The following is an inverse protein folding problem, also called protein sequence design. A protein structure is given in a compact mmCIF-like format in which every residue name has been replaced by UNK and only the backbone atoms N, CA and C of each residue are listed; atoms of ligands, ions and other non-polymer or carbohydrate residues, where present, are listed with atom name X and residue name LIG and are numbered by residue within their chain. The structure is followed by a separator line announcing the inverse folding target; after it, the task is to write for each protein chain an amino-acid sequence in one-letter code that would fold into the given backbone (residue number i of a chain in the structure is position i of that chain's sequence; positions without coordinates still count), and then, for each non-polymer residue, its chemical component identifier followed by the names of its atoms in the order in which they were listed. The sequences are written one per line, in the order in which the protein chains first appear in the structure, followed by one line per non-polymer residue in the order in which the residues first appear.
data_IF_852186264412
#
_entry.id   IF_852186264412
#
_cell.length_a   1.000
_cell.length_b   1.000
_cell.length_c   1.000
_cell.angle_alpha   90.00
_cell.angle_beta   90.00
_cell.angle_gamma   90.00
#
_symmetry.space_group_name_H-M   'P 1'
#
loop_
_entity.id
_entity.type
_entity.pdbx_description
1 polymer ?
#
# COMPACT_ATOMS: atom_id res chain seq x y z
N UNK A 1 -6.79 -16.16 0.94
CA UNK A 1 -5.68 -15.22 0.45
C UNK A 1 -4.38 -15.28 1.10
N UNK A 2 -3.32 -15.85 0.77
CA UNK A 2 -2.43 -15.87 1.47
C UNK A 2 -1.52 -14.38 1.11
N UNK A 3 -1.85 -13.23 2.52
CA UNK A 3 -0.85 -12.06 2.55
C UNK A 3 0.23 -12.09 2.01
N UNK A 4 0.56 -11.90 0.84
CA UNK A 4 1.75 -11.82 0.19
C UNK A 4 2.62 -10.83 1.02
N UNK A 5 4.17 -11.98 1.19
CA UNK A 5 5.21 -11.02 2.03
C UNK A 5 5.57 -9.54 1.79
N UNK A 6 5.77 -8.90 2.00
CA UNK A 6 6.49 -7.56 1.74
C UNK A 6 7.76 -8.01 1.70
N UNK A 7 7.95 -7.97 0.25
CA UNK A 7 9.25 -8.06 -0.42
C UNK A 7 9.54 -6.68 -1.52
N UNK A 8 10.35 -5.59 -1.02
CA UNK A 8 10.89 -4.38 -1.74
C UNK A 8 11.83 -4.25 -2.19
N UNK A 9 12.17 -4.22 -3.30
CA UNK A 9 13.79 -3.74 -3.82
C UNK A 9 13.73 -1.95 -4.25
N UNK A 10 14.74 -1.52 -4.24
CA UNK A 10 15.48 -0.39 -4.79
C UNK A 10 15.03 -0.11 -6.07
N UNK A 11 14.65 0.72 -6.90
CA UNK A 11 14.14 1.06 -8.64
C UNK A 11 15.27 2.20 -8.88
N UNK A 12 16.75 2.06 -9.56
CA UNK A 12 17.49 3.68 -9.72
C UNK A 12 17.24 3.96 -11.00
N UNK A 13 16.48 4.60 -11.79
CA UNK A 13 16.60 5.18 -13.11
C UNK A 13 18.27 5.69 -13.27
N UNK A 14 18.74 5.16 -14.40
CA UNK A 14 20.27 5.67 -14.70
C UNK A 14 20.40 6.14 -15.97
N UNK A 15 20.79 7.38 -16.26
CA UNK A 15 21.24 7.72 -17.47
C UNK A 15 22.42 8.71 -17.57
N UNK A 16 23.72 8.25 -17.88
CA UNK A 16 24.98 9.35 -17.76
C UNK A 16 25.44 10.27 -16.72
N UNK A 17 25.36 9.30 -15.55
CA UNK A 17 25.31 9.81 -14.15
C UNK A 17 26.39 8.55 -13.30
N UNK A 18 27.41 8.60 -13.34
CA UNK A 18 28.78 7.53 -13.00
C UNK A 18 29.31 8.08 -11.55
N UNK A 19 29.23 9.27 -11.53
CA UNK A 19 29.78 10.05 -10.09
C UNK A 19 29.32 9.38 -8.69
N UNK A 20 28.42 9.23 -8.66
CA UNK A 20 27.79 8.58 -7.03
C UNK A 20 26.62 7.57 -7.17
N UNK A 21 26.80 6.65 -8.25
CA UNK A 21 26.04 5.31 -8.49
C UNK A 21 26.40 4.59 -7.48
N UNK A 22 28.08 4.42 -7.81
CA UNK A 22 28.50 3.20 -6.35
C UNK A 22 28.47 3.08 -5.14
N UNK A 23 28.50 4.90 -4.47
CA UNK A 23 28.13 4.77 -3.49
C UNK A 23 26.46 5.18 -2.49
N UNK A 24 25.79 5.51 -3.51
CA UNK A 24 24.01 5.02 -3.57
C UNK A 24 23.39 3.60 -3.31
N UNK A 25 24.54 2.63 -4.43
CA UNK A 25 24.14 1.16 -4.45
C UNK A 25 24.85 0.61 -3.14
N UNK A 26 26.17 1.01 -2.52
CA UNK A 26 26.52 0.74 -1.43
C UNK A 26 25.40 0.72 -0.03
N UNK A 27 25.27 2.44 0.13
CA UNK A 27 24.22 2.57 0.90
C UNK A 27 22.79 1.58 1.18
N UNK A 28 22.05 1.60 -0.08
CA UNK A 28 21.23 1.16 -0.10
C UNK A 28 20.86 -0.57 -0.29
N UNK A 29 21.85 -1.30 -1.04
CA UNK A 29 22.30 -3.05 -0.64
C UNK A 29 22.06 -3.76 0.16
N UNK A 30 22.48 -3.25 1.47
CA UNK A 30 22.26 -3.54 2.65
C UNK A 30 20.95 -3.77 3.14
N UNK A 31 19.79 -2.75 3.29
CA UNK A 31 18.53 -2.61 2.84
C UNK A 31 17.51 -3.79 2.30
N UNK A 32 17.90 -3.41 1.18
CA UNK A 32 16.82 -4.16 -0.05
C UNK A 32 17.66 -4.77 -1.35
N UNK A 33 17.15 -5.41 -2.30
CA UNK A 33 17.82 -5.36 -3.36
C UNK A 33 17.53 -4.39 -4.11
N UNK A 34 18.73 -3.64 -4.92
CA UNK A 34 18.30 -2.76 -6.11
C UNK A 34 18.23 -3.12 -7.21
N UNK A 35 18.02 -2.55 -8.08
CA UNK A 35 17.39 -2.33 -9.49
C UNK A 35 17.67 -1.61 -10.28
N UNK A 36 18.95 -1.32 -11.00
CA UNK A 36 18.94 -0.39 -11.93
C UNK A 36 18.53 -0.56 -13.47
N UNK A 37 18.03 0.27 -13.69
CA UNK A 37 17.41 0.77 -15.51
C UNK A 37 18.59 1.98 -16.12
N UNK A 38 19.06 1.31 -16.54
CA UNK A 38 20.15 1.92 -17.73
C UNK A 38 19.51 2.17 -18.73
N UNK A 39 19.30 3.37 -18.75
CA UNK A 39 18.45 4.06 -20.00
C UNK A 39 19.66 4.14 -21.59
N UNK A 40 19.94 3.56 -21.93
CA UNK A 40 21.09 3.52 -22.64
C UNK A 40 22.14 4.78 -22.90
N UNK A 41 22.87 4.78 -21.38
CA UNK A 41 24.06 5.91 -21.25
C UNK A 41 24.96 5.02 -22.20
N UNK A 42 26.55 5.93 -22.15
CA UNK A 42 27.77 5.87 -22.63
C UNK A 42 28.39 4.78 -22.12
N UNK A 43 29.49 4.52 -22.74
CA UNK A 43 30.31 3.37 -22.31
C UNK A 43 30.83 3.76 -21.04
N UNK A 44 31.14 4.92 -20.97
CA UNK A 44 31.81 4.93 -19.25
C UNK A 44 30.96 5.39 -18.45
N UNK A 45 29.96 5.39 -18.27
CA UNK A 45 28.82 5.39 -17.47
C UNK A 45 28.04 3.71 -16.90
N UNK A 46 28.43 3.40 -18.13
CA UNK A 46 28.14 1.50 -17.82
C UNK A 46 28.78 0.99 -17.03
N UNK A 47 30.19 1.63 -17.36
CA UNK A 47 30.96 0.87 -16.78
C UNK A 47 31.33 0.73 -15.15
N UNK A 48 30.88 2.21 -14.83
CA UNK A 48 30.60 2.47 -13.18
C UNK A 48 29.74 1.23 -12.77
N UNK A 49 29.20 0.82 -13.69
CA UNK A 49 28.42 0.11 -13.35
C UNK A 49 28.50 -1.73 -12.91
N UNK A 50 29.41 -1.93 -13.49
CA UNK A 50 30.34 -2.58 -13.08
C UNK A 50 30.32 -3.24 -11.84
N UNK A 51 30.38 -4.57 -11.10
CA UNK A 51 30.84 -5.04 -10.12
C UNK A 51 30.26 -4.04 -9.00
N UNK A 52 28.64 -3.34 -9.10
CA UNK A 52 28.08 -3.16 -8.06
C UNK A 52 27.35 -4.37 -7.85
N UNK A 53 26.86 -4.17 -6.47
CA UNK A 53 25.68 -4.97 -5.45
C UNK A 53 24.55 -4.94 -6.09
N UNK A 54 24.28 -5.15 -7.48
CA UNK A 54 22.82 -4.47 -8.18
C UNK A 54 22.81 -5.25 -9.10
N UNK A 55 20.80 -5.32 -9.84
CA UNK A 55 20.78 -6.35 -10.47
C UNK A 55 20.60 -4.85 -12.17
N UNK A 56 20.97 -5.06 -13.17
CA UNK A 56 21.09 -4.07 -13.76
C UNK A 56 20.28 -4.59 -15.14
N UNK A 57 19.27 -3.91 -16.16
CA UNK A 57 18.84 -3.91 -16.86
C UNK A 57 18.74 -2.64 -17.58
N UNK A 58 19.50 -2.94 -18.91
CA UNK A 58 20.12 -2.41 -19.88
C UNK A 58 18.92 -2.16 -21.32
N UNK A 59 18.66 -1.04 -21.32
CA UNK A 59 17.64 -0.39 -22.84
C UNK A 59 18.69 -0.18 -23.78
N UNK A 60 18.68 -0.44 -25.02
CA UNK A 60 18.79 -0.36 -25.94
C UNK A 60 18.89 1.25 -26.48
N UNK A 61 18.12 1.86 -26.03
CA UNK A 61 18.27 3.38 -26.73
C UNK A 61 17.88 4.19 -25.10
N UNK A 62 18.38 5.26 -25.22
CA UNK A 62 17.57 6.43 -24.39
C UNK A 62 16.50 6.85 -24.71
N UNK A 63 14.93 6.39 -23.75
CA UNK A 63 13.50 6.95 -23.80
C UNK A 63 13.69 7.79 -22.70
N UNK A 64 14.46 8.34 -21.45
CA UNK A 64 13.86 9.33 -20.83
C UNK A 64 13.35 8.66 -19.73
N UNK A 65 13.64 9.19 -18.26
CA UNK A 65 13.55 9.06 -16.96
C UNK A 65 12.21 7.93 -17.10
N UNK A 66 10.94 8.41 -17.53
CA UNK A 66 9.60 7.75 -17.43
C UNK A 66 9.90 6.60 -18.11
N UNK A 67 10.27 6.53 -19.22
CA UNK A 67 10.29 5.45 -19.73
C UNK A 67 11.40 3.88 -19.17
N UNK A 68 12.84 4.62 -18.47
CA UNK A 68 13.19 3.61 -17.21
C UNK A 68 12.16 3.10 -16.25
N UNK A 69 11.49 3.99 -15.41
CA UNK A 69 10.73 3.92 -14.22
C UNK A 69 9.76 3.09 -14.95
N UNK A 70 9.52 3.46 -16.11
CA UNK A 70 7.94 2.23 -16.58
C UNK A 70 8.54 0.24 -16.61
N UNK A 71 9.43 0.49 -17.39
CA UNK A 71 10.38 -0.68 -17.66
C UNK A 71 10.79 -1.29 -16.17
N UNK A 72 11.30 -0.09 -15.59
CA UNK A 72 11.56 -1.02 -13.89
C UNK A 72 10.42 -1.39 -13.47
N UNK A 73 9.66 -0.62 -13.32
CA UNK A 73 8.35 -1.24 -12.11
C UNK A 73 7.90 -2.73 -12.47
N UNK A 74 7.68 -2.57 -14.24
CA UNK A 74 7.43 -3.85 -14.61
C UNK A 74 7.98 -4.87 -14.36
N UNK A 75 9.76 -4.79 -14.55
CA UNK A 75 10.73 -5.28 -14.09
C UNK A 75 10.44 -6.19 -13.03
N UNK A 76 10.47 -4.98 -11.96
CA UNK A 76 10.49 -5.59 -10.36
C UNK A 76 9.21 -6.65 -10.43
N UNK A 77 8.24 -6.30 -10.84
CA UNK A 77 6.99 -7.17 -10.43
C UNK A 77 7.38 -8.75 -11.19
N UNK A 78 7.77 -8.34 -12.61
CA UNK A 78 7.90 -9.34 -12.95
C UNK A 78 9.46 -10.75 -12.03
N UNK A 79 10.30 -9.74 -11.26
CA UNK A 79 10.99 -10.56 -10.42
C UNK A 79 10.32 -10.72 -8.79
N UNK A 80 8.82 -10.86 -8.81
CA UNK A 80 8.19 -11.32 -7.96
C UNK A 80 8.75 -10.48 -6.61
N UNK A 81 8.92 -8.94 -7.10
CA UNK A 81 9.06 -8.11 -5.83
C UNK A 81 7.32 -7.32 -5.54
N UNK A 82 7.15 -6.87 -4.63
CA UNK A 82 5.56 -6.32 -4.37
C UNK A 82 5.90 -4.99 -4.28
N UNK A 83 6.99 -4.28 -3.73
CA UNK A 83 6.94 -2.69 -3.54
C UNK A 83 8.31 -2.41 -4.94
N UNK A 84 8.29 -1.66 -5.72
CA UNK A 84 9.60 -0.36 -6.03
C UNK A 84 9.91 0.62 -5.41
N UNK A 85 11.32 0.74 -4.98
CA UNK A 85 11.67 2.39 -4.26
C UNK A 85 12.44 2.73 -5.02
N UNK A 86 11.20 3.55 -5.66
CA UNK A 86 12.08 4.59 -7.12
C UNK A 86 13.31 5.06 -5.88
N UNK A 87 14.75 5.50 -6.14
CA UNK A 87 14.95 7.10 -5.77
C UNK A 87 16.08 7.05 -7.32
N UNK A 88 16.31 8.49 -7.01
CA UNK A 88 17.18 9.25 -8.44
C UNK A 88 18.74 9.11 -8.08
N UNK A 89 19.67 8.62 -9.39
CA UNK A 89 20.45 8.43 -9.22
C UNK A 89 21.71 9.41 -8.65
N UNK A 90 20.83 10.70 -8.33
CA UNK A 90 21.92 11.91 -8.58
C UNK A 90 22.23 11.91 -6.66
N UNK A 91 22.23 11.04 -5.81
CA UNK A 91 22.15 11.18 -4.40
C UNK A 91 21.66 12.41 -4.14
N UNK A 92 20.34 13.46 -3.81
CA UNK A 92 19.97 14.17 -3.56
C UNK A 92 19.18 14.18 -2.75
N UNK A 93 18.64 12.99 -2.71
CA UNK A 93 17.49 12.65 -1.15
C UNK A 93 18.67 12.05 -0.39
N UNK A 94 17.94 12.36 0.78
CA UNK A 94 18.40 11.69 2.24
C UNK A 94 18.30 10.10 2.04
N UNK A 95 19.04 8.89 1.70
CA UNK A 95 18.67 7.59 1.87
C UNK A 95 18.49 7.13 3.09
N UNK A 96 19.16 7.75 4.44
CA UNK A 96 19.17 7.09 5.64
C UNK A 96 17.71 7.39 5.94
N UNK A 97 16.60 7.84 5.61
CA UNK A 97 15.38 7.51 5.55
C UNK A 97 14.71 6.31 4.68
N UNK A 98 15.21 5.63 4.24
CA UNK A 98 14.76 4.64 3.21
C UNK A 98 13.79 3.56 4.52
N UNK A 99 14.39 3.31 5.72
CA UNK A 99 13.92 2.48 6.56
C UNK A 99 12.85 3.01 7.00
N UNK A 100 12.47 4.26 7.02
CA UNK A 100 11.11 4.38 7.65
C UNK A 100 9.91 4.50 6.17
N UNK A 101 10.46 4.99 5.60
CA UNK A 101 9.61 5.10 4.04
C UNK A 101 9.03 3.36 4.03
N UNK A 102 10.09 2.29 3.96
CA UNK A 102 9.62 0.71 4.16
C UNK A 102 9.17 0.36 5.16
N UNK A 103 9.03 0.84 6.36
CA UNK A 103 8.16 0.75 7.62
C UNK A 103 6.66 1.21 7.58
N UNK A 104 6.81 2.14 6.80
CA UNK A 104 5.34 2.50 6.05
C UNK A 104 4.64 1.68 5.00
N UNK A 105 5.31 1.39 4.27
CA UNK A 105 4.98 0.73 2.99
C UNK A 105 4.80 -0.74 3.67
N UNK A 106 5.16 -1.15 4.43
CA UNK A 106 4.89 -2.70 5.11
C UNK A 106 3.78 -2.63 6.05
N UNK A 107 3.46 -1.66 6.97
CA UNK A 107 2.23 -1.12 7.23
C UNK A 107 0.54 -0.35 6.38
N UNK A 108 1.44 -0.41 5.24
CA UNK A 108 0.43 0.52 4.62
C UNK A 108 0.56 -0.48 2.92
N UNK A 109 0.49 -1.72 2.72
CA UNK A 109 1.17 -2.19 1.48
C UNK A 109 0.53 -1.79 -0.19
N UNK A 110 -1.11 -1.78 0.06
CA UNK A 110 -2.02 -1.27 -0.96
C UNK A 110 -1.50 0.01 -1.44
N UNK A 111 -0.76 1.32 -0.08
CA UNK A 111 -0.34 2.63 -0.65
C UNK A 111 0.60 3.28 -1.39
N UNK A 112 0.58 4.17 -2.25
CA UNK A 112 1.71 4.59 -2.90
C UNK A 112 2.28 5.15 -1.99
N UNK A 113 3.28 5.29 -1.09
CA UNK A 113 4.19 6.39 -0.48
C UNK A 113 5.15 7.00 -1.04
N UNK A 114 5.16 8.44 -0.80
CA UNK A 114 5.92 9.42 -1.67
C UNK A 114 6.39 10.66 -0.51
N UNK A 115 7.85 10.66 -0.92
CA UNK A 115 8.25 12.00 -0.29
C UNK A 115 7.67 13.65 -0.43
N UNK A 116 7.19 14.16 0.66
CA UNK A 116 7.14 15.48 0.67
C UNK A 116 8.56 16.19 1.08
N UNK A 117 8.74 16.78 -0.33
CA UNK A 117 10.58 17.76 -0.41
C UNK A 117 10.42 18.25 0.79
N UNK A 118 10.86 19.08 1.72
CA UNK A 118 11.65 20.12 2.07
C UNK A 118 12.69 20.69 2.04
N UNK A 119 12.43 22.25 1.32
CA UNK A 119 13.61 22.64 0.57
C UNK A 119 14.24 23.63 1.86
N UNK A 120 15.78 23.82 1.86
CA UNK A 120 16.45 25.35 2.63
C UNK A 120 16.37 25.80 1.67
N UNK A 121 16.77 27.21 1.89
CA UNK A 121 17.55 28.25 0.82
C UNK A 121 18.14 28.02 -0.13
N UNK A 122 18.73 26.78 0.08
CA UNK A 122 19.87 26.36 -1.42
C UNK A 122 19.05 26.05 -2.31
N UNK A 123 17.70 26.34 -2.36
CA UNK A 123 16.68 25.74 -3.76
C UNK A 123 16.41 26.65 -4.58
N UNK A 124 16.98 26.89 -6.25
CA UNK A 124 16.51 27.65 -6.89
C UNK A 124 15.14 27.59 -6.96
N UNK A 125 14.46 29.24 -6.88
CA UNK A 125 13.18 29.76 -6.73
C UNK A 125 12.52 29.53 -8.41
N UNK A 126 13.38 29.82 -9.44
CA UNK A 126 12.51 29.08 -10.43
C UNK A 126 11.70 27.50 -10.13
N UNK A 127 12.76 27.01 -9.60
CA UNK A 127 12.21 25.49 -9.36
C UNK A 127 10.77 25.09 -8.53
N UNK A 128 10.75 26.01 -7.26
CA UNK A 128 9.92 26.23 -6.17
C UNK A 128 8.61 26.55 -7.05
N UNK A 129 8.86 28.00 -7.74
CA UNK A 129 7.69 28.13 -8.62
C UNK A 129 6.97 26.87 -9.77
N UNK A 130 7.68 26.34 -10.36
CA UNK A 130 7.46 25.51 -11.63
C UNK A 130 7.09 24.12 -10.38
N UNK A 131 7.69 23.59 -9.23
CA UNK A 131 6.43 22.73 -8.48
C UNK A 131 5.33 23.29 -8.06
N UNK A 132 5.02 25.18 -7.61
CA UNK A 132 3.41 24.91 -7.03
C UNK A 132 2.63 25.16 -8.70
N UNK A 133 2.96 25.40 -10.02
CA UNK A 133 2.51 25.32 -11.11
C UNK A 133 2.05 23.69 -11.48
N UNK A 134 2.83 22.81 -11.16
CA UNK A 134 2.58 21.21 -11.40
C UNK A 134 1.80 20.59 -10.22
N UNK A 135 1.97 21.21 -8.93
CA UNK A 135 0.75 21.18 -8.22
C UNK A 135 -1.15 21.49 -8.34
N UNK A 136 -0.61 22.61 -8.85
CA UNK A 136 -1.76 23.00 -8.55
C UNK A 136 -3.00 22.41 -10.07
N UNK A 137 -1.83 22.28 -11.41
CA UNK A 137 -2.34 20.75 -12.29
C UNK A 137 -2.67 19.99 -12.01
N UNK A 138 -2.02 19.49 -10.73
CA UNK A 138 -2.58 17.96 -10.23
C UNK A 138 -3.77 18.15 -9.66
N UNK A 139 -3.93 19.21 -8.78
CA UNK A 139 -5.50 19.18 -8.06
C UNK A 139 -6.52 19.36 -9.14
N UNK A 140 -6.05 20.05 -10.31
CA UNK A 140 -7.63 20.04 -11.28
C UNK A 140 -7.40 18.50 -11.99
N UNK A 141 -6.37 17.92 -12.17
CA UNK A 141 -6.70 16.69 -13.01
C UNK A 141 -6.99 15.81 -12.02
N UNK A 142 -7.17 15.82 -10.60
CA UNK A 142 -7.42 14.70 -9.60
C UNK A 142 -8.84 15.16 -8.59
N UNK A 143 -9.15 16.69 -8.98
CA UNK A 143 -10.05 16.99 -8.25
C UNK A 143 -10.05 17.35 -6.54
N UNK A 144 -8.95 17.37 -6.51
CA UNK A 144 -7.97 16.50 -4.99
C UNK A 144 -6.67 17.43 -4.57
N UNK A 145 -7.13 17.57 -3.36
CA UNK A 145 -5.56 18.18 -2.64
C UNK A 145 -4.87 17.53 -2.09
N UNK A 146 -4.61 16.03 -2.60
CA UNK A 146 -4.10 14.28 -2.23
C UNK A 146 -2.74 14.77 -2.45
N UNK A 147 -2.28 15.48 -3.69
CA UNK A 147 -0.82 15.16 -4.00
C UNK A 147 -0.52 16.52 -3.41
N UNK A 148 0.84 16.40 -2.33
CA UNK A 148 1.68 17.85 -2.14
C UNK A 148 2.94 18.11 -3.19
N UNK A 149 3.50 16.73 -3.49
CA UNK A 149 4.35 17.09 -4.43
C UNK A 149 4.41 15.77 -5.68
N UNK A 150 4.51 16.80 -7.03
CA UNK A 150 4.44 15.76 -8.04
C UNK A 150 5.67 15.64 -9.29
N UNK A 151 6.71 15.77 -8.57
CA UNK A 151 8.18 15.74 -8.93
C UNK A 151 9.03 14.99 -8.45
N UNK A 152 9.06 15.10 -7.29
CA UNK A 152 9.96 14.31 -6.34
C UNK A 152 9.96 12.64 -6.39
N UNK A 153 10.97 12.30 -7.15
CA UNK A 153 11.38 10.94 -7.47
C UNK A 153 11.51 9.82 -6.43
N UNK A 154 11.85 10.05 -5.18
CA UNK A 154 11.46 9.14 -4.05
C UNK A 154 10.05 8.95 -3.51
N UNK A 155 9.92 7.64 -4.51
CA UNK A 155 8.39 7.09 -3.78
C UNK A 155 8.74 5.57 -3.61
N UNK A 156 8.03 4.84 -3.20
CA UNK A 156 7.74 3.41 -3.02
C UNK A 156 6.47 3.29 -3.87
N UNK A 157 6.16 2.27 -4.58
CA UNK A 157 4.92 2.36 -6.01
C UNK A 157 4.72 0.42 -5.36
N UNK A 158 3.27 0.37 -4.51
CA UNK A 158 2.91 -0.78 -4.89
C UNK A 158 2.55 -1.22 -5.94
N UNK A 159 3.21 -2.26 -6.30
CA UNK A 159 3.18 -3.16 -7.83
C UNK A 159 1.95 -3.46 -8.49
N UNK A 160 1.19 -4.20 -7.04
CA UNK A 160 0.21 -4.63 -7.63
C UNK A 160 -1.15 -3.39 -8.00
N UNK A 161 -0.64 -2.13 -7.59
CA UNK A 161 -1.81 -0.94 -7.69
C UNK A 161 -1.83 -0.34 -8.63
N UNK A 162 0.01 -0.27 -9.04
CA UNK A 162 0.39 0.42 -10.13
C UNK A 162 0.88 -0.20 -11.40
N UNK A 163 1.34 -1.39 -11.50
CA UNK A 163 1.79 -1.99 -12.90
C UNK A 163 0.17 -1.91 -14.05
N UNK A 164 -0.61 -2.12 -13.57
CA UNK A 164 -1.94 -2.20 -14.23
C UNK A 164 -1.97 -0.80 -15.16
N UNK A 165 -1.96 0.55 -14.36
CA UNK A 165 -1.62 1.85 -14.66
C UNK A 165 -0.57 2.30 -15.57
N UNK A 166 0.24 1.31 -16.12
CA UNK A 166 2.07 2.13 -16.82
C UNK A 166 1.04 1.77 -18.29
N UNK A 167 0.19 1.23 -18.81
CA UNK A 167 0.00 1.28 -20.72
C UNK A 167 -0.95 2.48 -20.32
N UNK A 168 -1.26 3.32 -19.74
CA UNK A 168 -1.72 4.83 -19.86
C UNK A 168 -1.28 5.40 -19.59
N UNK A 169 -0.08 5.49 -19.13
CA UNK A 169 1.03 6.81 -18.80
C UNK A 169 1.47 6.71 -20.59
N UNK A 170 1.63 8.08 -20.97
CA UNK A 170 2.22 8.59 -22.41
C UNK A 170 3.71 9.23 -22.08
N UNK A 171 3.70 9.89 -20.85
CA UNK A 171 4.97 10.79 -20.60
C UNK A 171 5.98 9.60 -19.95
N UNK A 172 7.17 9.93 -21.15
CA UNK A 172 8.36 8.96 -21.33
C UNK A 172 9.61 9.62 -20.23
N UNK A 173 9.45 11.06 -19.98
CA UNK A 173 10.54 11.93 -19.79
C UNK A 173 9.67 12.40 -18.48
N UNK A 174 10.43 13.56 -18.05
CA UNK A 174 10.47 14.31 -16.95
C UNK A 174 8.80 14.36 -16.08
N UNK A 175 7.74 14.27 -17.31
CA UNK A 175 6.19 14.75 -16.87
C UNK A 175 5.42 13.27 -16.00
N UNK A 176 6.70 12.28 -16.05
CA UNK A 176 6.10 10.78 -15.88
C UNK A 176 5.68 10.22 -14.56
N UNK A 177 6.41 11.42 -13.57
CA UNK A 177 6.40 10.97 -12.33
C UNK A 177 5.37 11.75 -11.32
N UNK A 178 4.55 12.62 -12.68
CA UNK A 178 3.13 13.33 -12.60
C UNK A 178 1.76 12.76 -12.78
N UNK A 179 2.31 12.28 -14.11
CA UNK A 179 1.02 11.76 -14.68
C UNK A 179 0.74 10.40 -14.22
N UNK A 180 1.72 9.42 -13.34
CA UNK A 180 1.54 8.08 -12.94
C UNK A 180 1.14 8.59 -11.63
N UNK A 181 1.28 9.49 -10.67
CA UNK A 181 0.54 9.69 -9.27
C UNK A 181 -0.65 10.33 -9.67
N UNK A 182 -1.23 11.02 -10.63
CA UNK A 182 -2.44 11.56 -11.12
C UNK A 182 -3.41 10.43 -11.66
N UNK A 183 -3.03 9.64 -12.26
CA UNK A 183 -3.35 7.96 -12.52
C UNK A 183 -3.56 7.35 -11.31
N UNK A 184 -2.60 6.97 -10.38
CA UNK A 184 -3.04 6.54 -9.26
C UNK A 184 -4.17 6.85 -8.48
N UNK A 185 -3.80 8.67 -8.08
CA UNK A 185 -5.18 8.94 -7.51
C UNK A 185 -6.50 9.30 -8.06
N UNK A 186 -6.29 8.52 -9.32
CA UNK A 186 -7.53 9.00 -10.28
C UNK A 186 -8.14 7.30 -10.05
N UNK A 187 -7.20 6.21 -9.74
CA UNK A 187 -7.58 5.03 -9.54
C UNK A 187 -7.93 4.46 -8.28
N UNK A 188 -7.97 5.41 -6.92
CA UNK A 188 -8.23 5.17 -5.69
C UNK A 188 -7.27 4.89 -4.61
N UNK A 189 -6.24 4.76 -5.45
CA UNK A 189 -4.88 4.40 -4.47
C UNK A 189 -4.88 5.31 -3.48
N UNK A 190 -4.53 4.85 -2.42
CA UNK A 190 -3.90 5.75 -1.27
C UNK A 190 -2.77 6.31 -1.39
N UNK A 191 -2.47 8.03 -1.56
CA UNK A 191 -1.23 8.46 -1.50
C UNK A 191 -1.17 8.54 0.06
N UNK A 192 0.30 7.84 0.79
CA UNK A 192 0.96 8.85 1.87
C UNK A 192 2.32 9.41 2.02
N UNK A 193 2.61 10.18 2.61
CA UNK A 193 3.77 11.71 2.55
C UNK A 193 4.59 11.33 3.57
N UNK A 194 5.43 11.35 4.02
CA UNK A 194 6.60 11.64 4.70
C UNK A 194 7.32 13.18 4.36
N UNK A 195 7.67 13.87 5.31
CA UNK A 195 8.45 14.94 4.67
C UNK A 195 9.82 13.99 4.97
N UNK A 196 10.94 14.87 3.54
CA UNK A 196 11.85 14.34 3.37
C UNK A 196 12.77 16.09 2.72
N UNK A 197 13.78 15.91 4.01
CA UNK A 197 15.20 17.06 3.86
C UNK A 197 15.38 17.13 2.34
N UNK A 198 15.96 17.89 1.62
CA UNK A 198 16.38 17.97 0.13
C UNK A 198 17.43 19.06 0.03
N UNK A 199 18.47 18.48 -0.47
CA UNK A 199 19.52 19.81 -0.58
C UNK A 199 19.93 19.70 -1.83
N UNK A 200 19.91 20.94 -2.42
CA UNK A 200 20.75 21.41 -3.80
C UNK A 200 22.13 21.42 -4.02
N UNK A 201 23.08 20.30 -4.35
CA UNK A 201 24.57 20.89 -4.65
C UNK A 201 24.40 21.60 -5.27
N UNK A 202 25.41 22.23 -5.25
CA UNK A 202 26.10 23.41 -6.57
C UNK A 202 26.84 22.46 -7.56
N UNK A 203 26.76 22.92 -8.66
CA UNK A 203 26.92 21.92 -10.01
C UNK A 203 26.50 20.59 -10.15
N UNK A 204 25.45 20.35 -9.67
CA UNK A 204 24.24 19.18 -10.25
C UNK A 204 23.70 19.12 -11.33
N UNK A 205 24.48 18.13 -12.20
CA UNK A 205 24.14 17.19 -13.38
C UNK A 205 22.44 17.32 -13.80
N UNK A 206 21.72 18.33 -14.08
CA UNK A 206 20.48 18.57 -14.61
C UNK A 206 19.98 17.51 -16.22
N UNK A 207 19.16 17.12 -16.39
CA UNK A 207 18.84 15.76 -17.47
C UNK A 207 17.37 17.07 -18.19
N UNK A 208 17.22 17.93 -17.38
CA UNK A 208 15.68 18.48 -17.49
C UNK A 208 16.11 19.65 -18.73
N UNK A 209 15.27 19.25 -19.46
CA UNK A 209 15.24 20.38 -21.09
C UNK A 209 13.97 21.25 -21.00
N UNK A 210 14.50 22.73 -20.11
CA UNK A 210 13.23 23.67 -20.09
C UNK A 210 11.92 23.69 -21.26
N UNK A 211 12.16 23.44 -22.20
CA UNK A 211 11.45 23.98 -22.98
C UNK A 211 10.75 22.44 -23.68
N UNK A 212 11.53 21.69 -23.86
CA UNK A 212 11.00 20.09 -24.14
C UNK A 212 9.82 19.60 -23.53
N UNK A 213 10.44 19.13 -21.96
CA UNK A 213 10.12 18.80 -20.73
C UNK A 213 9.28 19.89 -20.48
N UNK A 214 8.52 21.30 -20.67
CA UNK A 214 7.67 21.65 -20.05
C UNK A 214 6.81 21.63 -21.28
N UNK A 215 6.96 21.90 -22.23
CA UNK A 215 6.00 21.13 -23.47
C UNK A 215 5.34 20.16 -23.11
N UNK A 216 6.49 18.75 -23.03
CA UNK A 216 5.52 17.48 -22.85
C UNK A 216 4.58 17.52 -21.47
N UNK A 217 5.21 17.93 -20.40
CA UNK A 217 4.54 18.28 -19.02
C UNK A 217 2.79 18.83 -19.32
N UNK A 218 3.13 20.52 -19.85
CA UNK A 218 1.99 20.90 -20.16
C UNK A 218 0.77 20.26 -21.30
N UNK A 219 1.26 19.43 -22.52
CA UNK A 219 0.53 18.70 -23.06
C UNK A 219 -0.20 17.33 -22.34
N UNK A 220 0.80 16.72 -21.30
CA UNK A 220 0.22 16.21 -20.15
C UNK A 220 -0.70 16.30 -19.58
N UNK A 221 -0.89 17.03 -19.30
CA UNK A 221 -1.90 17.70 -18.34
C UNK A 221 -3.29 18.62 -18.87
N UNK A 222 -2.87 18.83 -20.69
CA UNK A 222 -3.80 18.99 -21.50
C UNK A 222 -5.08 17.82 -21.71
N UNK A 223 -4.21 16.53 -21.61
CA UNK A 223 -4.79 15.44 -21.95
C UNK A 223 -5.40 14.79 -20.79
N UNK A 224 -4.99 14.90 -20.39
CA UNK A 224 -5.88 14.19 -19.01
C UNK A 224 -6.79 15.09 -18.51
N UNK A 225 -6.85 16.92 -18.36
CA UNK A 225 -7.87 17.39 -18.35
C UNK A 225 -9.18 17.47 -19.13
N UNK A 226 -8.38 17.08 -20.90
CA UNK A 226 -9.59 16.91 -21.55
C UNK A 226 -10.32 15.48 -21.37
N UNK A 227 -9.54 14.73 -20.84
CA UNK A 227 -9.99 13.00 -20.13
C UNK A 227 -10.88 12.73 -19.09
N UNK A 228 -11.09 14.32 -18.36
CA UNK A 228 -11.48 14.34 -17.05
C UNK A 228 -12.61 14.43 -16.87
N UNK A 229 -13.73 14.64 -18.19
CA UNK A 229 -15.26 14.35 -17.91
C UNK A 229 -15.97 12.62 -18.48
N UNK A 230 -14.45 12.37 -19.26
CA UNK A 230 -15.20 10.70 -19.21
C UNK A 230 -14.41 10.09 -18.04
N UNK A 231 -13.58 10.37 -17.81
CA UNK A 231 -13.33 9.95 -16.27
C UNK A 231 -14.61 9.99 -14.71
N UNK A 232 -15.02 11.72 -14.86
CA UNK A 232 -15.77 11.54 -13.92
C UNK A 232 -17.35 10.62 -14.31
N UNK A 233 -17.68 10.41 -15.68
CA UNK A 233 -18.44 9.47 -15.85
C UNK A 233 -18.38 8.22 -15.53
N UNK A 234 -17.42 7.96 -16.07
CA UNK A 234 -16.65 6.02 -15.41
C UNK A 234 -16.59 6.26 -14.01
N UNK A 235 -16.32 6.93 -12.86
CA UNK A 235 -16.67 7.14 -11.57
C UNK A 235 -17.34 6.89 -11.40
N UNK A 236 -18.83 7.64 -11.39
CA UNK A 236 -19.84 8.03 -11.38
C UNK A 236 -20.79 6.42 -11.47
N UNK A 237 -20.44 6.01 -12.83
CA UNK A 237 -21.72 4.61 -13.22
C UNK A 237 -20.87 3.76 -11.76
N UNK A 238 -19.15 3.54 -11.83
CA UNK A 238 -18.88 2.50 -10.82
C UNK A 238 -19.37 2.62 -9.40
N UNK A 239 -19.82 3.99 -8.96
CA UNK A 239 -20.36 4.16 -7.64
C UNK A 239 -22.25 3.83 -7.76
N UNK A 240 -22.45 3.84 -8.60
CA UNK A 240 -24.17 3.68 -9.08
C UNK A 240 -23.95 2.08 -8.74
N UNK A 241 -23.18 1.56 -9.69
CA UNK A 241 -22.67 -0.13 -9.89
C UNK A 241 -22.74 -0.56 -8.52
N UNK A 242 -21.63 0.13 -7.69
CA UNK A 242 -21.23 -0.42 -6.09
C UNK A 242 -22.59 0.02 -5.47
N UNK A 243 -23.10 0.47 -5.40
CA UNK A 243 -24.41 0.71 -4.50
C UNK A 243 -25.87 -0.32 -4.75
N UNK A 244 -25.53 -0.55 -6.21
CA UNK A 244 -27.00 -1.32 -6.55
C UNK A 244 -26.07 -2.97 -5.61
N UNK A 245 -24.81 -3.07 -6.15
CA UNK A 245 -24.50 -4.66 -5.23
C UNK A 245 -24.88 -4.59 -3.92
N UNK A 246 -24.87 -3.49 -3.26
CA UNK A 246 -24.41 -3.63 -2.24
C UNK A 246 -26.07 -3.64 -1.07
N UNK A 247 -27.16 -3.20 -2.05
CA UNK A 247 -28.28 -3.11 -1.52
C UNK A 247 -28.87 -4.52 -1.94
N UNK A 248 -28.35 -4.99 -2.94
CA UNK A 248 -29.12 -6.44 -3.55
C UNK A 248 -27.81 -7.55 -2.45
N UNK A 249 -27.24 -7.23 -1.75
CA UNK A 249 -26.38 -8.23 -0.66
C UNK A 249 -27.10 -7.98 0.65
N UNK A 250 -27.61 -6.76 0.53
CA UNK A 250 -28.24 -6.32 1.79
C UNK A 250 -29.66 -7.01 2.14
N UNK A 251 -30.70 -6.44 0.79
CA UNK A 251 -31.53 -7.69 -0.15
C UNK A 251 -31.77 -9.34 0.55
N UNK A 252 -30.72 -9.98 0.37
CA UNK A 252 -30.47 -10.88 -0.01
C UNK A 252 -30.27 -11.30 1.60
N UNK A 253 -29.53 -10.87 2.25
CA UNK A 253 -29.16 -11.21 3.45
C UNK A 253 -30.47 -11.36 4.66
N UNK A 254 -31.29 -10.05 4.30
CA UNK A 254 -32.72 -9.99 5.07
C UNK A 254 -33.55 -11.17 4.19
N UNK A 255 -33.33 -11.14 3.59
CA UNK A 255 -34.42 -12.64 2.91
C UNK A 255 -33.79 -13.91 3.81
N UNK A 256 -32.60 -13.94 3.92
CA UNK A 256 -32.28 -15.20 4.70
C UNK A 256 -32.48 -15.29 6.14
N UNK A 257 -32.12 -13.94 6.47
CA UNK A 257 -32.25 -13.93 8.06
C UNK A 257 -34.14 -13.75 8.40
N UNK A 258 -34.92 -13.85 7.72
CA UNK A 258 -36.61 -13.94 7.85
C UNK A 258 -36.92 -15.22 7.35
N UNK A 259 -36.00 -15.97 6.70
CA UNK A 259 -36.25 -17.57 6.36
C UNK A 259 -36.05 -18.01 7.62
N UNK A 260 -35.37 -17.61 8.20
CA UNK A 260 -34.11 -18.70 9.03
C UNK A 260 -35.64 -18.42 10.55
N UNK A 261 -36.09 -17.14 11.09
CA UNK A 261 -37.01 -16.56 11.54
C UNK A 261 -37.92 -17.10 11.23
N UNK A 262 -38.84 -17.30 10.41
CA UNK A 262 -40.00 -18.28 9.95
C UNK A 262 -39.70 -19.75 10.44
N UNK A 263 -38.62 -20.03 10.02
CA UNK A 263 -38.41 -21.60 10.55
C UNK A 263 -38.42 -22.03 11.71
N UNK A 264 -37.72 -21.20 12.81
CA UNK A 264 -37.67 -21.36 14.02
C UNK A 264 -39.22 -21.25 15.01
N UNK A 265 -40.12 -19.86 14.36
CA UNK A 265 -41.04 -20.05 14.36
C UNK A 265 -41.93 -21.05 14.37
N UNK A 266 -41.47 -21.50 12.77
CA UNK A 266 -42.60 -22.85 12.31
C UNK A 266 -42.29 -24.32 13.78
N UNK A 267 -41.03 -24.33 14.07
CA UNK A 267 -40.86 -25.48 15.01
C UNK A 267 -40.96 -24.85 16.47
N UNK A 268 -40.68 -23.62 16.87
CA UNK A 268 -41.66 -23.01 17.86
C UNK A 268 -43.22 -23.56 18.33
N UNK A 269 -43.89 -23.31 17.15
CA UNK A 269 -45.38 -23.99 17.27
C UNK A 269 -45.52 -25.26 17.01
N UNK A 270 -44.48 -26.10 16.36
CA UNK A 270 -44.72 -27.25 16.32
C UNK A 270 -44.26 -28.43 17.64
N UNK A 271 -43.89 -27.54 18.82
CA UNK A 271 -43.23 -28.13 20.12
C UNK A 271 -43.87 -28.02 21.05
N UNK A 272 -44.95 -26.85 20.81
CA UNK A 272 -46.14 -26.33 21.59
C UNK A 272 -47.28 -27.36 21.74
N UNK A 273 -47.78 -27.26 20.24
CA UNK A 273 -48.52 -28.87 19.66
C UNK A 273 -48.66 -29.75 20.14
N UNK A 274 -47.01 -30.36 20.42
CA UNK A 274 -46.64 -31.76 20.75
C UNK A 274 -46.79 -31.68 22.28
N UNK A 275 -46.71 -30.27 23.08
CA UNK A 275 -46.43 -30.44 24.45
C UNK A 275 -48.28 -30.15 25.23
N UNK A 276 -49.30 -29.72 24.25
CA UNK A 276 -50.44 -29.58 24.16
C UNK A 276 -51.60 -30.83 24.06
N UNK A 277 -50.61 -31.26 23.09
CA UNK A 277 -51.02 -33.20 22.94
C UNK A 277 -50.60 -34.09 23.94
N UNK A 278 -49.92 -33.99 24.48
CA UNK A 278 -49.12 -34.74 25.64
C UNK A 278 -49.95 -34.19 27.28
N UNK A 279 -50.80 -32.80 27.26
CA UNK A 279 -51.26 -32.79 28.84
C UNK A 279 -52.76 -33.00 28.45
N UNK A 280 -53.15 -33.05 27.15
CA UNK A 280 -54.62 -33.65 27.23
C UNK A 280 -54.79 -35.44 27.13
N UNK A 281 -53.73 -35.91 26.86
CA UNK A 281 -53.74 -37.64 26.91
C UNK A 281 -53.00 -38.03 28.64
N UNK A 282 -52.80 -37.11 29.18
CA UNK A 282 -52.25 -37.17 30.70
C UNK A 282 -53.78 -37.16 31.44
N UNK A 283 -54.62 -36.13 31.39
CA UNK A 283 -55.97 -35.85 31.75
C UNK A 283 -56.78 -37.24 31.79
N UNK A 284 -56.96 -37.78 30.60
CA UNK A 284 -57.74 -38.54 30.49
C UNK A 284 -57.57 -40.25 31.30
N UNK A 285 -56.21 -40.40 31.93
CA UNK A 285 -55.94 -41.74 32.35
C UNK A 285 -55.61 -41.64 34.00
N UNK A 286 -56.21 -40.28 34.26
CA UNK A 286 -56.08 -40.10 35.49
C UNK A 286 -57.35 -39.83 36.39
N UNK A 287 -58.51 -41.22 36.23
CA UNK A 287 -59.84 -41.01 36.37
C UNK A 287 -59.98 -42.42 36.94
N UNK A 288 -58.93 -43.31 37.74
CA UNK A 288 -59.32 -44.21 38.48
C UNK A 288 -57.87 -45.03 39.52
N UNK A 289 -58.55 -44.97 40.12
CA UNK A 289 -57.65 -45.99 41.83
C UNK A 289 -56.89 -44.49 42.84
N UNK A 290 -56.92 -44.66 43.96
CA UNK A 290 -56.75 -44.61 45.01
C UNK A 290 -56.02 -45.66 45.31
N UNK A 291 -54.60 -45.58 45.68
CA UNK A 291 -53.86 -46.15 47.60
C UNK A 291 -52.81 -46.38 47.61
N UNK A 292 -52.41 -45.48 48.64
CA UNK A 292 -51.60 -45.67 49.66
C UNK A 292 -50.14 -46.12 49.01
N UNK A 293 -49.17 -45.04 50.13
CA UNK A 293 -47.71 -45.20 50.88
C UNK A 293 -47.08 -45.33 49.86
N UNK A 294 -45.70 -44.57 50.76
CA UNK A 294 -43.99 -44.51 50.64
C UNK A 294 -43.54 -43.37 50.49
N UNK A 295 -42.71 -43.04 51.61
CA UNK A 295 -41.72 -41.95 51.39
C UNK A 295 -40.67 -42.37 50.88
N UNK A 296 -39.84 -41.75 50.27
CA UNK A 296 -37.99 -41.75 50.38
C UNK A 296 -37.23 -40.61 49.60
N UNK A 297 -36.85 -39.79 50.52
CA UNK A 297 -36.16 -38.63 50.04
C UNK A 297 -34.76 -39.23 49.20
N UNK A 298 -34.32 -38.62 48.39
CA UNK A 298 -32.98 -38.13 48.11
C UNK A 298 -33.27 -37.36 46.62
N UNK A 299 -31.99 -36.74 46.51
CA UNK A 299 -31.17 -35.80 46.88
C UNK A 299 -30.49 -35.21 45.67
N UNK A 300 -30.30 -33.80 45.65
CA UNK A 300 -29.46 -32.77 44.95
C UNK A 300 -28.70 -33.04 44.34
N UNK A 301 -28.53 -32.89 43.05
CA UNK A 301 -26.94 -32.31 42.80
C UNK A 301 -27.17 -32.68 40.86
N UNK A 302 -27.15 -31.44 40.35
CA UNK A 302 -26.56 -30.94 39.00
C UNK A 302 -27.17 -29.15 38.35
N UNK A 303 -26.73 -28.59 38.68
CA UNK A 303 -26.35 -26.91 38.06
C UNK A 303 -25.02 -26.73 38.46
N UNK A 304 -24.07 -26.78 37.83
CA UNK A 304 -22.81 -26.33 37.27
C UNK A 304 -21.51 -26.62 36.22
N UNK A 305 -21.98 -26.63 34.83
CA UNK A 305 -20.44 -26.59 34.45
C UNK A 305 -20.70 -25.67 33.15
N UNK A 306 -20.61 -24.90 33.28
CA UNK A 306 -20.82 -23.70 31.60
C UNK A 306 -19.77 -22.37 32.40
N UNK A 307 -19.00 -21.82 32.56
CA UNK A 307 -18.35 -21.11 32.62
C UNK A 307 -16.47 -21.22 32.64
N UNK A 308 -15.98 -21.95 32.14
CA UNK A 308 -14.56 -21.72 32.13
C UNK A 308 -13.96 -22.34 31.10
N UNK A 309 -13.77 -21.22 30.12
CA UNK A 309 -12.85 -21.45 28.66
C UNK A 309 -12.96 -19.93 27.82
N UNK A 310 -12.31 -18.73 29.07
CA UNK A 310 -11.65 -17.68 28.50
C UNK A 310 -10.61 -17.15 29.64
N UNK A 311 -9.38 -17.66 29.47
CA UNK A 311 -8.37 -17.27 30.79
C UNK A 311 -7.43 -17.55 30.50
N UNK A 312 -6.30 -17.97 29.33
CA UNK A 312 -4.88 -18.45 29.35
C UNK A 312 -4.62 -18.17 28.55
N UNK A 313 -3.96 -16.94 28.27
CA UNK A 313 -2.96 -16.67 26.89
C UNK A 313 -2.56 -14.87 27.10
N UNK A 314 -1.80 -14.81 28.93
CA UNK A 314 -1.48 -13.43 28.65
C UNK A 314 -0.42 -13.94 29.91
N UNK A 315 0.97 -14.20 29.63
CA UNK A 315 1.64 -14.11 31.12
C UNK A 315 3.05 -15.22 30.41
N UNK A 316 3.82 -14.38 29.35
CA UNK A 316 5.20 -14.81 29.37
C UNK A 316 5.91 -14.07 28.19
N UNK A 317 6.29 -12.84 29.02
CA UNK A 317 7.43 -11.64 28.06
C UNK A 317 8.00 -10.72 29.01
N UNK A 318 8.68 -10.91 30.67
CA UNK A 318 9.20 -10.20 31.13
C UNK A 318 10.47 -10.95 31.39
N UNK A 319 11.72 -10.62 31.13
CA UNK A 319 12.93 -10.37 31.90
C UNK A 319 14.19 -10.54 30.75
N UNK A 320 14.66 -9.93 30.22
CA UNK A 320 16.33 -10.00 30.20
C UNK A 320 16.63 -9.18 29.59
N UNK A 321 17.40 -8.12 30.77
CA UNK A 321 17.95 -7.27 30.77
C UNK A 321 19.56 -7.63 30.71
N UNK A 322 20.56 -6.42 29.48
CA UNK A 322 21.67 -6.83 29.35
C UNK A 322 23.01 -5.94 30.34
N UNK A 323 23.59 -7.18 31.25
CA UNK A 323 24.65 -6.40 32.19
C UNK A 323 26.00 -5.47 31.19
N UNK A 324 26.35 -4.58 31.92
CA UNK A 324 27.71 -3.97 31.52
C UNK A 324 28.43 -4.92 31.32
N UNK A 325 29.36 -4.56 30.80
CA UNK A 325 30.52 -4.88 30.37
C UNK A 325 31.73 -3.47 29.93
N UNK A 326 32.39 -2.48 30.81
CA UNK A 326 33.48 -1.95 30.19
C UNK A 326 34.83 -2.62 30.59
N UNK A 327 35.75 -2.73 29.87
CA UNK A 327 37.16 -1.79 29.91
C UNK A 327 37.62 -1.12 28.78
N UNK A 328 38.32 -0.31 29.62
CA UNK A 328 39.87 0.29 29.77
C UNK A 328 40.57 -0.11 28.51
N UNK A 329 40.67 1.42 28.18
CA UNK A 329 41.72 2.59 28.01
C UNK A 329 43.09 1.62 27.61
N UNK A 330 44.35 1.74 26.44
CA UNK A 330 45.41 1.46 26.55
C UNK A 330 46.08 2.74 25.07
N UNK A 331 46.94 3.37 25.71
CA UNK A 331 47.40 4.70 25.17
C UNK A 331 48.70 4.01 24.69
N UNK A 332 49.12 4.92 23.20
CA UNK A 332 50.69 4.76 22.83
C UNK A 332 50.94 4.11 21.39
N UNK A 333 50.85 5.13 20.51
CA UNK A 333 52.18 5.23 19.26
C UNK A 333 51.62 5.87 18.21
#
# INVERSE_FOLDING_TARGET
MEESAFKPAFLLPYFNHPARIAELVSALAPIAPVLIVDDGSDEASKSALKGLAAQIYARAQNGGKGAAVCDGLAWAKKLGFTHAFQIDADFQHDVGRCEEFLALAARKPAALICAAPVYDESAPKSRLHGRKIMNFWCVINTLSHRIKDAMCGFRIYPLEGIVPLLPRTKSRRMGFDAEILILAARAGLEIKWLDLAVRYEAGGVSHFAPFRDNFGISLMHARLFCGLPLWLAKRALKRACDKFKKRGLQEASRQSANEILQGLAGKNLCSNARRDSRKGAKEEIDGGANEKAGTEKCGDNAAAQSSQAENSAQSSLVKASPQHAAAKDGRDG
#
